data_IF_627079888787
#
_entry.id   IF_627079888787
#
_cell.length_a   1.000
_cell.length_b   1.000
_cell.length_c   1.000
_cell.angle_alpha   90.00
_cell.angle_beta   90.00
_cell.angle_gamma   90.00
#
_symmetry.space_group_name_H-M   'P 1'
#
loop_
_entity.id
_entity.type
_entity.pdbx_description
1 polymer ?
#
# COMPACT_ATOMS: atom_id res chain seq x y z
N UNK A 1 10.29 -7.23 4.37
CA UNK A 1 9.91 -8.98 4.60
C UNK A 1 10.40 -9.41 5.91
N UNK A 2 9.65 -10.30 6.87
CA UNK A 2 10.08 -10.87 7.69
C UNK A 2 9.01 -12.08 7.54
N UNK A 3 9.45 -13.03 6.97
CA UNK A 3 9.39 -14.24 6.59
C UNK A 3 9.84 -15.58 6.91
N UNK A 4 9.32 -16.55 7.89
CA UNK A 4 10.04 -17.65 8.29
C UNK A 4 11.42 -17.32 9.52
N UNK A 5 11.27 -16.21 10.37
CA UNK A 5 12.25 -15.58 10.81
C UNK A 5 12.10 -16.21 12.70
N UNK A 6 11.28 -16.52 12.42
CA UNK A 6 10.37 -17.19 14.20
C UNK A 6 9.93 -15.70 14.76
N UNK A 7 9.06 -15.24 14.17
CA UNK A 7 8.61 -14.11 14.47
C UNK A 7 7.34 -14.04 15.63
N UNK A 8 6.98 -14.39 16.85
CA UNK A 8 6.25 -14.32 17.49
C UNK A 8 5.23 -13.30 18.44
N UNK A 9 4.67 -13.78 18.65
CA UNK A 9 3.47 -12.42 19.49
C UNK A 9 4.13 -11.28 20.19
N UNK A 10 5.32 -11.46 21.31
CA UNK A 10 5.89 -10.19 21.70
C UNK A 10 6.43 -9.09 20.49
N UNK A 11 6.89 -10.02 19.80
CA UNK A 11 8.07 -9.13 18.65
C UNK A 11 7.09 -8.55 17.71
N UNK A 12 5.84 -9.13 17.16
CA UNK A 12 4.99 -8.47 16.31
C UNK A 12 4.43 -7.84 16.63
N UNK A 13 3.96 -7.70 18.15
CA UNK A 13 3.22 -6.37 18.94
C UNK A 13 4.14 -5.27 18.48
N UNK A 14 5.53 -5.23 18.94
CA UNK A 14 6.54 -4.15 18.71
C UNK A 14 6.11 -3.53 17.17
N UNK A 15 6.10 -4.51 16.28
CA UNK A 15 5.93 -4.30 15.09
C UNK A 15 4.71 -3.66 14.80
N UNK A 16 3.27 -4.05 15.07
CA UNK A 16 2.10 -3.32 14.91
C UNK A 16 2.74 -1.98 15.73
N UNK A 17 3.09 -1.70 16.92
CA UNK A 17 3.31 -0.28 17.73
C UNK A 17 3.98 0.68 16.22
N UNK A 18 5.15 -0.51 15.52
CA UNK A 18 6.13 1.06 14.76
C UNK A 18 5.07 0.87 13.70
N UNK A 19 4.03 0.60 13.33
CA UNK A 19 3.22 0.57 12.09
C UNK A 19 2.64 1.78 12.73
N UNK A 20 2.10 1.74 13.25
CA UNK A 20 1.14 3.02 14.13
C UNK A 20 1.47 4.06 14.30
N UNK A 21 3.91 4.16 14.07
CA UNK A 21 4.03 5.23 13.62
C UNK A 21 4.59 5.33 12.22
N UNK A 22 4.21 4.51 11.00
CA UNK A 22 5.66 4.65 10.33
C UNK A 22 4.12 4.83 8.74
N UNK A 23 4.31 6.20 8.06
CA UNK A 23 3.55 6.49 7.00
C UNK A 23 4.07 6.46 5.90
N UNK A 24 5.77 5.63 5.66
CA UNK A 24 5.90 5.13 4.29
C UNK A 24 6.50 4.03 3.84
N UNK A 25 6.04 3.15 4.43
CA UNK A 25 6.19 1.52 4.15
C UNK A 25 4.93 1.27 3.52
N UNK A 26 4.68 0.46 2.66
CA UNK A 26 3.46 -0.37 1.87
C UNK A 26 3.03 -1.65 1.46
N UNK A 27 4.08 -2.19 1.98
CA UNK A 27 4.35 -4.08 2.14
C UNK A 27 4.90 -4.38 3.24
N UNK A 28 3.99 -5.49 3.77
CA UNK A 28 4.47 -6.07 4.84
C UNK A 28 4.59 -7.63 4.67
N UNK A 29 5.23 -8.34 4.80
CA UNK A 29 5.19 -9.50 4.72
C UNK A 29 5.36 -10.15 6.35
N UNK A 30 4.53 -11.14 6.84
CA UNK A 30 5.05 -11.82 7.90
C UNK A 30 4.68 -13.08 7.35
N UNK A 31 4.66 -13.84 6.55
CA UNK A 31 3.92 -15.22 6.31
C UNK A 31 4.83 -15.69 7.38
N UNK A 32 4.20 -17.26 7.42
CA UNK A 32 5.41 -18.33 8.16
C UNK A 32 5.57 -18.10 9.02
N UNK A 33 5.30 -17.99 10.43
CA UNK A 33 5.79 -17.57 11.76
C UNK A 33 4.94 -17.89 12.66
N UNK A 34 5.10 -17.51 14.10
CA UNK A 34 4.51 -17.95 15.39
C UNK A 34 3.01 -16.62 15.71
N UNK A 35 3.02 -16.22 15.26
CA UNK A 35 1.44 -15.06 15.18
C UNK A 35 0.29 -15.82 15.70
N UNK A 36 -0.28 -15.24 16.55
CA UNK A 36 -1.34 -15.74 17.15
C UNK A 36 -2.65 -15.07 15.95
N UNK A 37 -3.77 -15.67 15.93
CA UNK A 37 -4.75 -15.21 15.34
C UNK A 37 -5.56 -13.62 16.25
N UNK A 38 -5.16 -13.47 17.32
CA UNK A 38 -5.45 -12.11 18.39
C UNK A 38 -4.15 -11.48 17.54
N UNK A 39 -3.05 -11.65 17.62
CA UNK A 39 -2.05 -10.89 17.36
C UNK A 39 -2.54 -10.01 16.02
N UNK A 40 -2.54 -11.21 15.02
CA UNK A 40 -2.91 -10.83 13.71
C UNK A 40 -4.07 -9.86 13.71
N UNK A 41 -5.01 -9.70 14.29
CA UNK A 41 -6.25 -8.73 14.20
C UNK A 41 -5.70 -7.63 15.06
N UNK A 42 -4.68 -7.67 16.24
CA UNK A 42 -3.95 -6.44 16.45
C UNK A 42 -2.97 -5.61 15.24
N UNK A 43 -2.60 -6.19 14.64
CA UNK A 43 -0.94 -6.37 13.22
C UNK A 43 -2.12 -5.54 12.33
N UNK A 44 -3.64 -6.23 11.84
CA UNK A 44 -4.12 -5.54 10.97
C UNK A 44 -5.01 -4.24 11.73
N UNK A 45 -5.57 -4.35 12.44
CA UNK A 45 -6.50 -2.75 13.42
C UNK A 45 -4.65 -1.86 13.51
N UNK A 46 -3.63 -2.32 13.44
CA UNK A 46 -2.43 -1.15 13.50
C UNK A 46 -2.61 -0.79 11.84
N UNK A 47 -2.90 -1.16 10.85
CA UNK A 47 -2.85 -0.23 9.81
C UNK A 47 -3.65 0.69 9.56
N UNK A 48 -4.95 1.12 10.04
CA UNK A 48 -5.90 1.79 10.54
C UNK A 48 -5.01 3.76 10.73
N UNK A 49 -3.88 3.57 11.59
CA UNK A 49 -3.79 4.57 11.91
C UNK A 49 -3.27 5.56 11.28
N UNK A 50 -2.05 5.20 10.04
CA UNK A 50 -1.31 5.56 9.12
C UNK A 50 -1.70 5.68 7.77
N UNK A 51 -2.71 3.98 7.75
CA UNK A 51 -2.86 4.04 6.31
C UNK A 51 -2.51 4.05 4.77
N UNK A 52 -0.77 3.81 5.56
CA UNK A 52 -0.09 3.57 4.52
C UNK A 52 0.44 2.65 3.78
N UNK A 53 0.17 1.45 4.18
CA UNK A 53 -0.03 0.07 3.76
C UNK A 53 -0.86 -0.35 2.47
N UNK A 54 -0.07 -0.95 1.32
CA UNK A 54 -1.25 -1.32 0.75
C UNK A 54 -1.16 -2.82 0.18
N UNK A 55 0.07 -3.37 0.59
CA UNK A 55 -0.14 -4.96 0.80
C UNK A 55 0.34 -5.42 2.35
N UNK A 56 -0.46 -6.41 2.92
CA UNK A 56 0.13 -7.21 4.13
C UNK A 56 -0.67 -8.45 4.10
N UNK A 57 0.59 -9.13 4.42
CA UNK A 57 0.78 -10.75 4.19
C UNK A 57 1.30 -11.51 5.39
N UNK A 58 0.09 -12.36 5.84
CA UNK A 58 0.41 -13.23 7.21
C UNK A 58 -0.06 -14.32 7.21
N UNK A 59 -0.42 -15.46 5.60
CA UNK A 59 -0.31 -16.79 5.46
C UNK A 59 0.42 -17.22 5.93
N UNK A 60 0.31 -18.53 6.44
CA UNK A 60 0.70 -20.08 6.94
C UNK A 60 1.30 -19.33 8.36
N UNK A 61 1.14 -19.07 9.16
CA UNK A 61 0.95 -19.04 10.66
C UNK A 61 0.85 -20.30 11.28
N UNK A 62 2.00 -21.11 12.47
CA UNK A 62 1.10 -21.87 12.84
C UNK A 62 0.19 -22.27 13.42
N UNK A 63 -0.45 -21.48 13.92
CA UNK A 63 -1.96 -21.51 13.96
C UNK A 63 -2.90 -21.32 12.69
N UNK A 64 -3.07 -21.99 11.76
CA UNK A 64 -4.09 -21.35 10.70
C UNK A 64 -5.27 -21.43 10.63
N UNK A 65 -6.27 -21.74 11.73
CA UNK A 65 -7.36 -21.63 12.03
C UNK A 65 -7.38 -20.69 12.59
N UNK A 66 -8.47 -19.15 12.12
CA UNK A 66 -8.56 -18.17 13.07
C UNK A 66 -9.39 -18.28 13.89
N UNK A 67 -10.22 -18.69 13.12
CA UNK A 67 -11.86 -19.05 13.79
C UNK A 67 -12.88 -18.19 13.41
N UNK A 68 -14.41 -18.04 12.93
CA UNK A 68 -14.91 -16.97 12.84
C UNK A 68 -15.03 -15.35 13.35
N UNK A 69 -15.58 -15.67 14.77
CA UNK A 69 -15.05 -14.37 15.15
C UNK A 69 -13.78 -13.48 15.14
N UNK A 70 -12.56 -14.06 15.06
CA UNK A 70 -11.68 -13.61 14.83
C UNK A 70 -11.54 -13.19 13.03
N UNK A 71 -12.22 -13.90 12.22
CA UNK A 71 -12.52 -13.47 10.61
C UNK A 71 -13.17 -12.25 9.90
N UNK A 72 -14.24 -12.17 11.21
CA UNK A 72 -15.45 -11.24 11.04
C UNK A 72 -14.69 -9.85 11.58
N UNK A 73 -13.79 -10.07 12.74
CA UNK A 73 -13.07 -8.45 13.01
C UNK A 73 -12.76 -8.14 12.41
N UNK A 74 -11.33 -9.03 11.68
CA UNK A 74 -10.82 -8.79 10.81
C UNK A 74 -11.38 -8.14 9.63
N UNK A 75 -12.62 -8.59 9.19
CA UNK A 75 -13.24 -7.79 8.34
C UNK A 75 -14.01 -6.64 8.47
N UNK A 76 -14.36 -6.28 9.41
CA UNK A 76 -15.05 -5.09 9.98
C UNK A 76 -13.70 -3.96 10.02
N UNK A 77 -12.51 -4.09 10.07
CA UNK A 77 -11.35 -3.32 10.83
C UNK A 77 -10.84 -3.19 9.57
N UNK A 78 -11.08 -3.91 8.32
CA UNK A 78 -10.16 -4.18 6.88
C UNK A 78 -11.47 -2.93 6.22
N UNK A 79 -12.58 -3.26 6.31
CA UNK A 79 -13.89 -2.04 5.78
C UNK A 79 -13.16 -0.85 6.47
N UNK A 80 -12.65 -0.62 7.10
CA UNK A 80 -11.99 0.95 6.86
C UNK A 80 -11.53 1.46 7.20
N UNK A 81 -10.44 0.25 6.12
CA UNK A 81 -9.22 0.83 5.59
C UNK A 81 -9.05 0.93 4.13
N UNK A 82 -8.83 2.22 3.75
CA UNK A 82 -9.11 2.83 2.44
C UNK A 82 -7.77 2.57 1.05
N UNK A 83 -6.68 2.10 1.83
CA UNK A 83 -5.66 2.41 1.35
C UNK A 83 -4.84 0.80 0.78
N UNK A 84 -5.17 -0.01 1.87
CA UNK A 84 -4.76 -1.51 1.65
C UNK A 84 -5.62 -2.12 0.18
N UNK A 85 -4.71 -2.81 -0.74
CA UNK A 85 -5.32 -3.05 -1.86
C UNK A 85 -4.87 -4.83 -2.34
N UNK A 86 -3.92 -5.47 -1.15
CA UNK A 86 -3.80 -6.81 -1.03
C UNK A 86 -4.04 -7.67 -0.07
N UNK A 87 -4.61 -8.65 0.47
CA UNK A 87 -4.36 -9.07 1.57
C UNK A 87 -4.30 -10.65 1.71
N UNK A 88 -2.95 -11.12 1.90
CA UNK A 88 -2.58 -12.70 1.96
C UNK A 88 -3.03 -13.16 3.62
N UNK A 89 -3.88 -13.50 3.38
CA UNK A 89 -4.59 -14.10 4.95
C UNK A 89 -5.45 -15.18 4.32
N UNK A 90 -5.19 -16.64 4.94
CA UNK A 90 -6.27 -17.87 4.87
C UNK A 90 -7.54 -17.31 5.49
N UNK A 91 -8.61 -17.05 4.90
CA UNK A 91 -9.76 -17.16 5.34
C UNK A 91 -10.88 -18.06 5.14
N UNK A 92 -11.40 -19.08 6.18
CA UNK A 92 -11.73 -20.21 6.00
C UNK A 92 -13.49 -19.94 5.69
N UNK A 93 -13.94 -18.52 5.89
CA UNK A 93 -15.68 -18.59 6.17
C UNK A 93 -15.50 -17.66 4.44
N UNK A 94 -16.67 -18.00 3.86
CA UNK A 94 -17.16 -17.39 2.51
C UNK A 94 -17.71 -15.45 3.36
N UNK A 95 -18.29 -15.55 3.57
CA UNK A 95 -18.70 -14.41 4.25
C UNK A 95 -17.60 -13.22 4.04
N UNK A 96 -16.49 -13.75 4.75
CA UNK A 96 -15.23 -13.06 5.23
C UNK A 96 -14.51 -12.52 3.68
N UNK A 97 -14.44 -13.61 3.13
CA UNK A 97 -13.69 -13.49 1.93
C UNK A 97 -14.29 -12.28 0.70
N UNK A 98 -15.94 -12.61 0.33
CA UNK A 98 -16.81 -12.43 -0.16
C UNK A 98 -16.24 -10.64 0.22
N UNK A 99 -16.75 -10.52 1.58
CA UNK A 99 -16.93 -8.78 2.03
C UNK A 99 -14.92 -8.28 1.84
N UNK A 100 -14.33 -9.19 1.68
CA UNK A 100 -13.13 -8.47 1.89
C UNK A 100 -12.40 -7.99 0.38
N UNK A 101 -12.89 -9.21 -0.62
CA UNK A 101 -12.69 -9.01 -1.77
C UNK A 101 -13.21 -7.89 -2.41
N UNK A 102 -14.70 -7.58 -2.16
CA UNK A 102 -15.33 -6.44 -2.63
C UNK A 102 -14.42 -5.44 -1.99
N UNK A 103 -14.21 -5.07 -0.81
CA UNK A 103 -13.78 -3.81 -0.26
C UNK A 103 -12.08 -3.57 -0.68
N UNK A 104 -11.13 -4.45 -1.01
CA UNK A 104 -9.90 -4.29 -1.91
C UNK A 104 -10.11 -4.01 -3.27
N UNK A 105 -11.22 -4.44 -3.61
CA UNK A 105 -11.46 -4.00 -5.34
C UNK A 105 -11.91 -2.74 -5.41
N UNK A 106 -13.32 -1.93 -4.47
CA UNK A 106 -13.26 -0.73 -4.15
C UNK A 106 -12.32 0.28 -3.87
N UNK A 107 -10.93 -0.15 -3.25
CA UNK A 107 -9.52 1.04 -2.81
C UNK A 107 -8.94 0.39 -4.03
N UNK A 108 -8.89 -0.63 -4.59
CA UNK A 108 -7.30 -0.81 -6.08
C UNK A 108 -8.70 0.39 -6.84
N UNK A 109 -9.95 0.33 -7.62
CA UNK A 109 -10.83 1.12 -8.43
C UNK A 109 -10.24 2.74 -8.15
N UNK A 110 -10.44 2.82 -6.92
CA UNK A 110 -10.53 4.43 -6.01
C UNK A 110 -8.79 5.20 -6.11
N UNK A 111 -7.90 3.68 -6.10
CA UNK A 111 -6.62 4.44 -6.93
C UNK A 111 -6.19 4.48 -7.97
N UNK A 112 -6.40 3.89 -8.96
CA UNK A 112 -6.80 3.96 -10.57
C UNK A 112 -7.32 5.27 -10.58
N UNK A 113 -9.07 5.47 -10.31
CA UNK A 113 -9.56 6.47 -11.06
C UNK A 113 -8.57 7.87 -10.52
N UNK A 114 -8.32 7.83 -9.34
CA UNK A 114 -7.34 9.05 -8.95
C UNK A 114 -6.26 9.27 -9.85
N UNK A 115 -5.77 7.95 -10.32
CA UNK A 115 -4.54 8.14 -11.38
C UNK A 115 -4.76 8.65 -12.82
N UNK A 116 -6.23 8.62 -13.50
CA UNK A 116 -6.71 8.90 -14.10
C UNK A 116 -6.94 10.42 -14.61
N UNK A 117 -7.53 10.92 -13.17
CA UNK A 117 -8.20 12.04 -12.78
C UNK A 117 -6.92 13.14 -12.46
N UNK A 118 -5.68 12.53 -12.16
CA UNK A 118 -4.48 13.70 -11.80
C UNK A 118 -3.58 12.95 -13.10
N UNK A 119 -4.02 14.11 -14.36
CA UNK A 119 -3.14 14.20 -15.45
C UNK A 119 -2.04 15.13 -14.94
N UNK A 120 -0.78 14.71 -15.31
CA UNK A 120 0.57 15.21 -14.78
C UNK A 120 0.37 16.91 -14.86
N UNK A 121 0.29 17.67 -14.09
CA UNK A 121 0.52 18.97 -13.69
C UNK A 121 1.65 18.80 -14.35
N UNK A 122 2.24 19.41 -15.51
CA UNK A 122 2.48 19.83 -16.87
C UNK A 122 3.78 19.40 -16.14
N UNK A 123 4.99 18.94 -16.33
CA UNK A 123 6.28 19.19 -17.13
C UNK A 123 5.92 20.48 -18.03
N UNK A 124 5.92 21.82 -17.65
CA UNK A 124 5.71 22.67 -18.46
C UNK A 124 7.84 22.66 -18.46
N UNK A 125 8.25 21.90 -19.43
CA UNK A 125 9.21 22.24 -20.25
C UNK A 125 8.78 23.39 -21.05
N UNK A 126 9.60 24.67 -20.11
CA UNK A 126 10.15 26.09 -20.73
C UNK A 126 10.74 25.76 -21.68
N UNK A 127 10.47 25.05 -22.98
CA UNK A 127 11.66 25.06 -23.69
C UNK A 127 11.66 26.49 -24.43
N UNK A 128 12.49 27.21 -24.15
CA UNK A 128 12.97 28.49 -24.54
C UNK A 128 13.56 28.10 -25.12
N UNK A 129 12.71 28.79 -27.05
CA UNK A 129 12.77 28.27 -28.14
C UNK A 129 14.01 29.57 -28.49
N UNK A 130 15.05 29.12 -28.85
CA UNK A 130 16.52 29.98 -29.17
C UNK A 130 16.26 29.77 -30.47
N UNK A 131 15.97 31.10 -31.50
CA UNK A 131 16.65 30.68 -33.30
C UNK A 131 18.20 31.31 -33.37
N UNK A 132 18.69 30.30 -34.10
CA UNK A 132 20.15 30.74 -34.31
C UNK A 132 20.38 31.11 -35.33
N UNK A 133 20.51 32.81 -35.89
CA UNK A 133 20.50 33.37 -37.72
C UNK A 133 21.83 33.28 -37.61
N UNK A 134 22.40 32.70 -38.44
CA UNK A 134 24.12 33.20 -39.06
C UNK A 134 23.92 34.08 -40.49
N UNK A 135 24.81 34.90 -40.34
CA UNK A 135 25.14 36.13 -41.34
C UNK A 135 26.22 35.06 -41.98
N UNK A 136 25.78 36.18 -43.50
CA UNK A 136 26.84 35.65 -44.51
C UNK A 136 28.23 36.26 -44.34
N UNK A 137 28.71 37.23 -43.33
CA UNK A 137 30.08 37.35 -42.59
C UNK A 137 30.55 35.94 -41.23
N UNK A 138 29.68 35.41 -41.15
CA UNK A 138 30.20 34.24 -40.69
C UNK A 138 29.93 34.34 -38.86
N UNK A 139 29.59 35.69 -38.82
CA UNK A 139 28.78 35.70 -37.16
C UNK A 139 27.81 34.85 -36.78
N UNK A 140 27.20 34.37 -36.08
CA UNK A 140 25.86 33.64 -35.11
C UNK A 140 25.23 34.78 -34.61
N UNK A 141 23.88 35.13 -34.08
CA UNK A 141 23.32 35.44 -33.31
C UNK A 141 22.04 35.01 -32.98
N UNK A 142 22.04 34.51 -31.56
CA UNK A 142 21.26 34.23 -31.13
C UNK A 142 20.10 34.96 -30.87
N UNK A 143 18.76 34.44 -30.48
CA UNK A 143 17.69 35.43 -30.31
C UNK A 143 16.48 34.31 -29.43
N UNK A 144 16.42 34.90 -28.06
CA UNK A 144 15.36 34.54 -27.23
C UNK A 144 13.83 35.01 -27.56
N UNK A 145 12.78 34.38 -28.12
CA UNK A 145 11.15 34.72 -28.42
C UNK A 145 11.02 34.73 -26.57
N UNK A 146 10.29 36.02 -26.17
CA UNK A 146 9.64 36.32 -24.94
C UNK A 146 8.22 35.51 -24.61
#
# INVERSE_FOLDING_TARGET
SLTNVGLTDRTALKLAEALEKNNTLRVINVETNFISPNLIVRLVKSLLKQQSIEEFRASNQRSSVLGNKIEMEITQIIEQNMTLLRLGLHLEYNDARHRIASHLQRNIDRKYRLKVVVPKRGSASTEATFSITRHKDGSVRIMGRE
#
